data_IF_208035210192
#
_entry.id   IF_208035210192
#
_cell.length_a   1.000
_cell.length_b   1.000
_cell.length_c   1.000
_cell.angle_alpha   90.00
_cell.angle_beta   90.00
_cell.angle_gamma   90.00
#
_symmetry.space_group_name_H-M   'P 1'
#
loop_
_entity.id
_entity.type
_entity.pdbx_description
1 polymer ?
#
# COMPACT_ATOMS: atom_id res chain seq x y z
N UNK A 1 -48.51 -21.13 86.70
CA UNK A 1 -47.25 -21.30 86.50
C UNK A 1 -47.31 -22.25 85.16
N UNK A 2 -47.20 -21.20 84.14
CA UNK A 2 -47.01 -22.39 82.93
C UNK A 2 -45.70 -22.95 82.52
N UNK A 3 -45.33 -24.27 82.78
CA UNK A 3 -43.65 -24.80 82.25
C UNK A 3 -43.66 -23.97 81.12
N UNK A 4 -42.40 -23.30 80.92
CA UNK A 4 -41.06 -23.34 79.78
C UNK A 4 -41.00 -24.50 79.04
N UNK A 5 -41.69 -24.89 78.14
CA UNK A 5 -41.03 -26.03 77.59
C UNK A 5 -39.45 -25.28 76.82
N UNK A 6 -38.88 -25.54 77.67
CA UNK A 6 -37.59 -25.36 77.42
C UNK A 6 -36.98 -26.43 76.37
N UNK A 7 -37.58 -26.38 75.44
CA UNK A 7 -36.99 -27.68 74.40
C UNK A 7 -35.65 -26.88 73.76
N UNK A 8 -34.12 -27.35 74.26
CA UNK A 8 -32.99 -27.10 73.95
C UNK A 8 -32.91 -27.70 72.67
N UNK A 9 -32.69 -27.17 71.89
CA UNK A 9 -32.55 -27.23 70.68
C UNK A 9 -30.95 -26.90 70.00
N UNK A 10 -29.96 -27.78 69.35
CA UNK A 10 -28.39 -27.93 68.91
C UNK A 10 -28.23 -27.51 67.94
N UNK A 11 -27.86 -26.68 67.48
CA UNK A 11 -27.31 -26.51 65.65
C UNK A 11 -26.72 -27.52 65.64
N UNK A 12 -27.53 -28.67 64.43
CA UNK A 12 -26.92 -29.62 63.57
C UNK A 12 -26.58 -29.49 62.07
N UNK A 13 -25.66 -30.34 61.85
CA UNK A 13 -25.34 -30.80 60.25
C UNK A 13 -25.80 -32.00 59.52
N UNK A 14 -26.97 -31.27 58.51
CA UNK A 14 -27.40 -32.36 57.60
C UNK A 14 -25.72 -33.05 56.93
N UNK A 15 -26.22 -34.35 56.89
CA UNK A 15 -24.64 -35.17 55.86
C UNK A 15 -25.34 -34.99 54.26
N UNK A 16 -25.36 -34.55 53.76
CA UNK A 16 -25.65 -34.56 52.56
C UNK A 16 -24.29 -34.08 52.04
N UNK A 17 -23.43 -34.73 51.13
CA UNK A 17 -22.20 -34.08 51.01
C UNK A 17 -22.06 -33.52 49.91
N UNK A 18 -21.93 -31.98 50.11
CA UNK A 18 -21.46 -31.15 48.82
C UNK A 18 -20.34 -31.69 48.20
N UNK A 19 -20.07 -31.50 46.78
CA UNK A 19 -18.64 -31.69 46.19
C UNK A 19 -18.42 -30.30 46.74
N UNK A 20 -16.56 -30.72 46.31
CA UNK A 20 -15.47 -29.93 46.52
C UNK A 20 -16.05 -28.38 45.75
N UNK A 21 -15.20 -27.23 46.16
CA UNK A 21 -15.46 -26.53 44.98
C UNK A 21 -14.79 -26.31 43.79
N UNK A 22 -13.30 -27.09 44.54
CA UNK A 22 -11.92 -27.28 43.14
C UNK A 22 -12.45 -28.92 43.20
N UNK A 23 -11.92 -29.31 42.15
CA UNK A 23 -11.72 -31.23 41.68
C UNK A 23 -10.30 -31.54 42.33
N UNK A 24 -9.22 -30.72 42.65
CA UNK A 24 -8.04 -30.77 43.09
C UNK A 24 -7.55 -30.01 43.92
N UNK A 25 -6.36 -30.11 44.21
CA UNK A 25 -6.06 -29.04 45.37
C UNK A 25 -6.63 -28.86 46.65
N UNK A 26 -6.66 -27.13 47.07
CA UNK A 26 -7.43 -27.04 47.95
C UNK A 26 -8.33 -26.64 47.91
N UNK A 27 -9.52 -26.74 48.09
CA UNK A 27 -10.89 -25.88 47.92
C UNK A 27 -11.71 -25.72 49.55
N UNK A 28 -12.93 -25.22 49.21
CA UNK A 28 -13.74 -25.38 50.10
C UNK A 28 -15.37 -26.72 49.68
N UNK A 29 -16.09 -26.69 50.38
CA UNK A 29 -17.52 -27.53 50.63
C UNK A 29 -18.23 -26.83 51.42
N UNK A 30 -19.55 -26.35 51.00
CA UNK A 30 -20.54 -26.06 51.86
C UNK A 30 -21.69 -27.51 52.62
N UNK A 31 -21.86 -27.01 53.50
CA UNK A 31 -23.15 -27.74 53.99
C UNK A 31 -24.36 -27.07 55.04
N UNK A 32 -25.19 -27.46 54.93
CA UNK A 32 -26.69 -26.97 54.99
C UNK A 32 -26.49 -26.94 57.00
N UNK A 33 -26.45 -25.95 57.47
CA UNK A 33 -26.72 -26.43 58.83
C UNK A 33 -28.01 -25.50 59.46
N UNK A 34 -28.61 -26.68 60.11
CA UNK A 34 -30.04 -26.42 60.40
C UNK A 34 -30.45 -26.86 62.10
N UNK A 35 -31.21 -26.25 62.34
CA UNK A 35 -31.60 -26.29 64.23
C UNK A 35 -32.52 -27.95 64.17
N UNK A 36 -31.81 -28.60 64.99
CA UNK A 36 -32.11 -29.57 65.52
C UNK A 36 -32.81 -29.75 66.82
N UNK A 37 -33.98 -30.30 67.23
CA UNK A 37 -34.32 -31.08 68.59
C UNK A 37 -33.67 -31.77 69.08
N UNK A 38 -33.60 -32.06 70.38
CA UNK A 38 -32.61 -33.39 71.50
C UNK A 38 -33.40 -34.29 71.28
N UNK A 39 -35.14 -34.33 70.90
CA UNK A 39 -35.92 -36.03 71.24
C UNK A 39 -35.86 -36.64 69.90
N UNK A 40 -35.47 -36.20 68.80
CA UNK A 40 -35.91 -36.94 68.02
C UNK A 40 -34.74 -36.48 66.38
N UNK A 41 -34.10 -35.51 67.06
CA UNK A 41 -32.84 -34.99 65.85
C UNK A 41 -33.92 -34.38 64.59
N UNK A 42 -35.17 -33.94 64.92
CA UNK A 42 -36.17 -33.19 64.03
C UNK A 42 -35.57 -31.76 63.34
N UNK A 43 -35.61 -31.03 62.00
CA UNK A 43 -35.62 -30.09 62.03
C UNK A 43 -36.20 -29.05 62.67
N UNK A 44 -36.12 -28.02 63.50
CA UNK A 44 -36.74 -27.04 64.22
C UNK A 44 -36.15 -25.75 63.82
N UNK A 45 -37.49 -24.64 64.08
CA UNK A 45 -37.23 -23.40 63.36
C UNK A 45 -36.00 -22.55 64.25
N UNK A 46 -35.24 -21.51 64.08
CA UNK A 46 -34.22 -21.30 64.27
C UNK A 46 -33.82 -20.72 65.07
N UNK A 47 -34.61 -20.36 66.49
CA UNK A 47 -34.80 -19.36 67.36
C UNK A 47 -34.89 -20.45 68.53
N UNK A 48 -35.17 -21.60 68.18
CA UNK A 48 -34.54 -22.66 69.72
C UNK A 48 -33.16 -22.62 69.48
N UNK A 49 -32.51 -22.70 68.63
CA UNK A 49 -30.83 -22.72 69.05
C UNK A 49 -30.05 -21.42 69.36
N UNK A 50 -29.01 -21.85 70.05
CA UNK A 50 -27.90 -21.07 70.19
C UNK A 50 -27.20 -20.66 69.47
N UNK A 51 -27.48 -19.46 68.78
CA UNK A 51 -26.64 -18.70 67.48
C UNK A 51 -25.06 -18.62 68.30
N UNK A 52 -24.21 -18.98 69.14
CA UNK A 52 -23.40 -19.02 69.42
C UNK A 52 -22.36 -20.28 68.79
N UNK A 53 -23.13 -20.75 69.04
CA UNK A 53 -22.56 -22.54 68.83
C UNK A 53 -22.76 -23.28 67.83
N UNK A 54 -23.41 -22.06 66.52
CA UNK A 54 -23.38 -22.61 65.32
C UNK A 54 -22.29 -22.69 64.38
N UNK A 55 -22.48 -24.08 63.92
CA UNK A 55 -21.44 -24.63 63.53
C UNK A 55 -20.87 -23.72 61.75
N UNK A 56 -19.91 -23.93 61.44
CA UNK A 56 -19.37 -23.12 60.55
C UNK A 56 -19.80 -24.01 59.51
N UNK A 57 -20.83 -23.11 58.26
CA UNK A 57 -21.15 -23.89 56.93
C UNK A 57 -20.23 -24.61 56.17
N UNK A 58 -19.11 -23.39 55.59
CA UNK A 58 -17.97 -23.62 55.22
C UNK A 58 -17.08 -24.94 55.80
N UNK A 59 -16.33 -25.97 55.04
CA UNK A 59 -15.41 -26.81 55.73
C UNK A 59 -14.33 -26.61 54.01
N UNK A 60 -13.04 -26.17 54.85
CA UNK A 60 -11.87 -26.95 53.78
C UNK A 60 -11.59 -28.25 53.50
N UNK A 61 -11.29 -28.40 51.87
CA UNK A 61 -11.23 -29.99 51.55
C UNK A 61 -9.86 -29.74 51.10
N UNK A 62 -9.12 -31.13 51.10
CA UNK A 62 -7.64 -31.00 50.33
C UNK A 62 -7.94 -32.47 49.62
N UNK A 63 -7.57 -31.84 47.93
CA UNK A 63 -8.38 -33.33 47.07
C UNK A 63 -6.20 -33.61 46.81
N UNK A 64 -6.04 -34.54 45.54
CA UNK A 64 -4.87 -34.52 44.99
C UNK A 64 -4.45 -33.20 44.42
N UNK A 65 -3.11 -33.30 44.54
CA UNK A 65 -2.22 -32.37 43.61
C UNK A 65 -3.16 -32.00 42.58
N UNK A 66 -3.27 -30.46 41.37
CA UNK A 66 -3.35 -30.52 40.68
C UNK A 66 -2.31 -30.67 39.52
N UNK A 67 -2.79 -31.09 38.45
CA UNK A 67 -1.45 -31.31 37.29
C UNK A 67 -1.39 -30.70 36.52
N UNK A 68 -0.38 -29.81 36.13
CA UNK A 68 -0.31 -28.65 34.49
C UNK A 68 0.58 -29.43 33.51
N UNK A 69 0.00 -29.20 32.29
CA UNK A 69 1.06 -29.47 30.83
C UNK A 69 0.80 -28.40 30.02
N UNK A 70 2.02 -28.44 29.55
CA UNK A 70 2.54 -27.56 28.62
C UNK A 70 1.61 -27.90 27.36
N UNK A 71 0.91 -26.83 27.01
CA UNK A 71 0.53 -27.53 25.40
C UNK A 71 0.66 -26.39 24.40
N UNK A 72 1.05 -27.37 23.35
CA UNK A 72 1.73 -26.58 22.26
C UNK A 72 0.82 -26.68 21.01
N UNK A 73 0.53 -25.87 20.29
CA UNK A 73 -0.33 -25.32 18.96
C UNK A 73 0.95 -25.66 17.86
N UNK A 74 0.36 -25.92 16.31
CA UNK A 74 0.66 -26.20 15.21
C UNK A 74 1.81 -24.59 15.42
N UNK A 75 3.46 -25.33 14.35
CA UNK A 75 4.13 -23.98 14.28
C UNK A 75 3.12 -22.74 13.20
N UNK A 76 3.18 -22.55 12.52
CA UNK A 76 2.74 -21.16 11.64
C UNK A 76 4.31 -21.69 10.34
N UNK A 77 3.63 -20.87 9.51
CA UNK A 77 4.55 -20.79 8.22
C UNK A 77 5.73 -19.64 8.46
N UNK A 78 6.97 -19.71 7.87
CA UNK A 78 7.65 -19.09 7.94
C UNK A 78 7.54 -17.76 7.48
N UNK A 79 7.91 -17.03 8.30
CA UNK A 79 7.79 -15.23 8.87
C UNK A 79 8.31 -14.34 7.09
N UNK A 80 8.74 -15.34 6.48
CA UNK A 80 9.71 -14.96 4.63
C UNK A 80 9.19 -15.87 4.34
N UNK A 81 9.27 -15.31 2.77
CA UNK A 81 9.19 -16.70 1.47
C UNK A 81 10.60 -16.28 1.27
N UNK A 82 11.23 -16.70 1.18
CA UNK A 82 13.03 -16.45 1.21
C UNK A 82 13.67 -15.78 2.02
N UNK A 83 14.68 -16.73 2.20
CA UNK A 83 16.30 -16.28 2.97
C UNK A 83 16.01 -16.93 4.71
N UNK A 84 16.12 -16.13 5.54
CA UNK A 84 16.43 -16.87 7.02
C UNK A 84 14.59 -15.91 7.86
N UNK A 85 13.92 -16.56 8.26
CA UNK A 85 12.94 -15.97 8.94
C UNK A 85 12.83 -17.18 10.42
N UNK A 86 11.52 -17.01 10.97
CA UNK A 86 11.11 -17.66 12.11
C UNK A 86 9.55 -18.05 12.36
N UNK A 87 9.51 -19.28 12.90
CA UNK A 87 7.85 -19.32 13.25
C UNK A 87 7.35 -19.12 14.09
N UNK A 88 6.18 -19.33 14.53
CA UNK A 88 5.62 -18.95 15.80
C UNK A 88 5.23 -20.51 16.22
N UNK A 89 4.94 -20.51 17.41
CA UNK A 89 2.99 -21.63 17.60
C UNK A 89 2.81 -21.32 19.30
N UNK A 90 1.25 -21.54 19.38
CA UNK A 90 1.14 -20.59 20.65
C UNK A 90 1.49 -21.85 21.94
N UNK A 91 1.77 -21.47 23.18
CA UNK A 91 2.09 -22.06 24.26
C UNK A 91 1.20 -21.94 25.50
N UNK A 92 0.72 -22.47 26.13
CA UNK A 92 -0.12 -22.28 27.18
C UNK A 92 0.20 -23.20 28.42
N UNK A 93 0.42 -22.91 28.90
CA UNK A 93 -0.01 -23.83 30.46
C UNK A 93 -1.45 -24.50 30.99
N UNK A 94 -2.25 -25.44 30.99
CA UNK A 94 -3.29 -25.78 31.45
C UNK A 94 -2.82 -27.11 32.62
N UNK A 95 -4.21 -26.56 33.60
CA UNK A 95 -4.63 -27.79 34.00
C UNK A 95 -5.16 -29.27 33.54
N UNK A 96 -4.54 -29.98 34.18
CA UNK A 96 -5.79 -31.18 33.86
C UNK A 96 -6.34 -32.14 34.45
N UNK A 97 -7.38 -32.40 34.31
CA UNK A 97 -8.69 -32.96 35.41
C UNK A 97 -8.64 -34.77 35.14
N UNK A 98 -7.97 -35.44 36.03
CA UNK A 98 -8.34 -36.78 35.95
C UNK A 98 -9.75 -36.89 35.85
N UNK A 99 -10.30 -37.14 34.59
CA UNK A 99 -11.98 -38.04 34.66
C UNK A 99 -12.96 -37.36 33.64
N UNK A 100 -11.95 -36.50 32.59
CA UNK A 100 -13.09 -35.97 31.30
C UNK A 100 -12.31 -35.31 30.80
N UNK A 101 -12.69 -35.50 29.34
CA UNK A 101 -12.14 -35.17 28.16
C UNK A 101 -12.05 -33.84 27.98
N UNK A 102 -12.43 -32.98 28.05
CA UNK A 102 -12.36 -31.65 27.87
C UNK A 102 -11.35 -30.75 28.39
N UNK A 103 -10.46 -29.97 27.99
CA UNK A 103 -9.78 -28.96 28.28
C UNK A 103 -10.19 -28.04 28.45
N UNK A 104 -10.44 -27.26 29.79
CA UNK A 104 -10.76 -25.55 29.91
C UNK A 104 -9.94 -24.80 29.68
N UNK A 105 -9.74 -23.65 28.68
CA UNK A 105 -8.57 -22.86 28.60
C UNK A 105 -8.56 -22.14 29.63
N UNK A 106 -8.22 -22.20 30.61
CA UNK A 106 -7.84 -21.35 31.69
C UNK A 106 -6.55 -20.49 31.35
N UNK A 107 -6.61 -18.89 31.03
CA UNK A 107 -5.59 -18.15 30.81
C UNK A 107 -4.93 -17.54 31.79
N UNK A 108 -4.31 -18.61 32.78
CA UNK A 108 -3.87 -18.34 33.96
C UNK A 108 -2.68 -19.28 34.40
N UNK A 109 -1.57 -18.03 34.67
CA UNK A 109 -0.04 -18.35 35.01
C UNK A 109 0.76 -19.68 34.54
N UNK A 110 1.56 -19.12 33.78
CA UNK A 110 2.91 -20.22 33.76
C UNK A 110 3.42 -20.74 34.69
N UNK A 111 3.16 -20.10 35.76
CA UNK A 111 4.02 -20.53 37.44
C UNK A 111 4.20 -21.88 37.74
N UNK A 112 2.79 -22.92 37.80
CA UNK A 112 2.72 -24.33 38.12
C UNK A 112 2.76 -25.14 36.94
N UNK A 113 3.02 -24.80 35.75
CA UNK A 113 3.60 -25.98 35.03
C UNK A 113 5.08 -26.43 34.51
N UNK A 114 5.12 -27.27 34.58
CA UNK A 114 6.47 -28.41 35.15
C UNK A 114 7.44 -28.02 33.98
N UNK A 115 8.97 -27.92 34.25
CA UNK A 115 9.78 -27.51 33.58
C UNK A 115 10.10 -26.05 32.63
N UNK A 116 11.00 -25.80 31.52
CA UNK A 116 10.96 -24.84 31.17
C UNK A 116 9.84 -24.64 30.17
N UNK A 117 9.53 -23.25 29.83
CA UNK A 117 8.36 -23.16 28.59
C UNK A 117 9.05 -23.82 27.49
N UNK A 118 8.47 -24.64 26.78
CA UNK A 118 8.73 -24.77 25.14
C UNK A 118 8.66 -23.66 24.49
N UNK A 119 9.98 -23.67 24.27
CA UNK A 119 9.92 -22.38 22.44
C UNK A 119 8.60 -22.25 21.75
N UNK A 120 8.35 -21.22 21.83
CA UNK A 120 7.24 -20.05 21.12
C UNK A 120 7.60 -19.84 19.78
N UNK A 121 9.29 -19.67 19.45
CA UNK A 121 9.41 -19.16 18.17
C UNK A 121 10.97 -20.33 17.68
N UNK A 122 11.01 -20.47 16.60
CA UNK A 122 12.15 -21.27 16.11
C UNK A 122 12.66 -20.64 14.63
N UNK A 123 13.68 -20.45 14.12
CA UNK A 123 14.16 -20.08 12.43
C UNK A 123 13.69 -20.66 12.15
N UNK A 124 13.81 -20.50 10.47
CA UNK A 124 13.40 -21.10 9.37
C UNK A 124 14.29 -20.63 8.57
N UNK A 125 14.99 -21.56 7.61
CA UNK A 125 15.61 -21.25 6.33
C UNK A 125 14.79 -21.86 5.11
N UNK A 126 14.81 -20.71 4.12
CA UNK A 126 14.33 -21.15 3.20
C UNK A 126 15.28 -20.37 1.79
N UNK A 127 15.30 -21.04 0.89
CA UNK A 127 15.94 -20.58 -0.50
C UNK A 127 16.29 -19.09 -0.64
N UNK A 128 17.22 -18.74 -1.00
CA UNK A 128 17.92 -17.44 -1.46
C UNK A 128 17.15 -16.38 -1.65
N UNK A 129 16.66 -15.47 -1.17
CA UNK A 129 15.96 -14.40 -1.86
C UNK A 129 16.58 -13.95 -3.33
N UNK A 130 15.47 -13.98 -4.20
CA UNK A 130 15.96 -13.35 -5.62
C UNK A 130 16.80 -12.17 -5.13
N UNK A 131 17.86 -11.83 -5.81
CA UNK A 131 18.74 -10.21 -5.88
C UNK A 131 18.13 -9.48 -6.92
N UNK A 132 17.15 -8.55 -6.66
CA UNK A 132 16.44 -7.56 -7.43
C UNK A 132 17.15 -6.42 -7.66
N UNK A 133 17.22 -5.86 -8.52
CA UNK A 133 18.65 -4.33 -9.43
C UNK A 133 16.85 -3.52 -9.79
N UNK A 134 17.55 -2.35 -9.18
CA UNK A 134 16.69 -1.07 -10.06
C UNK A 134 17.48 0.18 -10.25
N UNK A 135 17.47 1.12 -11.65
CA UNK A 135 18.17 1.99 -12.12
C UNK A 135 18.25 2.86 -10.86
N UNK A 136 19.56 3.46 -10.69
CA UNK A 136 19.40 4.56 -9.49
C UNK A 136 20.38 5.79 -10.94
N UNK A 137 19.72 6.91 -9.84
CA UNK A 137 19.92 8.32 -11.15
C UNK A 137 20.80 9.42 -10.33
N UNK A 138 21.86 9.58 -10.67
CA UNK A 138 22.48 10.70 -9.98
C UNK A 138 21.86 12.28 -10.29
N UNK A 139 21.98 13.21 -9.65
CA UNK A 139 22.17 14.64 -10.29
C UNK A 139 22.50 15.23 -11.37
N UNK A 140 22.56 15.68 -12.17
CA UNK A 140 22.56 16.32 -13.62
C UNK A 140 24.05 17.21 -13.06
N UNK A 141 24.87 17.16 -13.40
CA UNK A 141 26.15 18.00 -13.93
C UNK A 141 26.07 19.31 -14.40
N UNK A 142 27.14 19.66 -14.44
CA UNK A 142 26.65 21.10 -15.78
C UNK A 142 26.92 20.80 -16.58
N UNK A 143 26.23 22.46 -17.35
CA UNK A 143 26.62 21.85 -18.87
C UNK A 143 27.63 21.84 -19.54
N UNK A 144 28.00 21.78 -20.66
CA UNK A 144 28.89 21.11 -21.03
C UNK A 144 29.31 22.43 -22.05
N UNK A 145 28.84 24.11 -21.41
CA UNK A 145 29.29 25.25 -22.12
C UNK A 145 28.15 26.00 -21.37
N UNK A 146 29.54 27.35 -21.78
CA UNK A 146 29.48 28.49 -20.57
C UNK A 146 28.47 29.36 -21.25
N UNK A 147 27.88 29.01 -22.95
CA UNK A 147 26.96 29.79 -23.28
C UNK A 147 26.54 28.95 -24.51
N UNK A 148 25.02 29.51 -24.68
CA UNK A 148 24.62 28.24 -25.94
C UNK A 148 23.51 26.86 -25.27
N UNK A 149 23.72 26.13 -26.40
CA UNK A 149 23.48 24.86 -26.82
C UNK A 149 24.44 23.63 -26.00
N UNK A 150 24.39 22.53 -24.82
CA UNK A 150 25.16 21.86 -24.43
C UNK A 150 24.45 20.72 -24.29
N UNK A 151 25.13 19.73 -23.33
CA UNK A 151 24.81 18.54 -22.81
C UNK A 151 25.43 18.77 -21.60
N UNK A 152 24.68 18.08 -20.79
CA UNK A 152 24.97 18.08 -19.11
C UNK A 152 24.58 16.29 -19.28
N UNK A 153 25.22 15.49 -17.96
CA UNK A 153 25.40 14.47 -17.87
C UNK A 153 25.16 13.91 -16.35
N UNK A 154 24.54 13.17 -16.33
CA UNK A 154 24.54 12.39 -14.94
C UNK A 154 24.89 10.86 -14.55
N UNK A 155 25.19 10.34 -13.70
CA UNK A 155 25.35 9.06 -13.24
C UNK A 155 23.90 8.19 -13.23
N UNK A 156 23.95 7.13 -14.51
CA UNK A 156 23.19 6.42 -13.96
C UNK A 156 23.31 4.45 -14.03
N UNK A 157 23.15 4.14 -13.11
CA UNK A 157 23.72 2.79 -12.56
C UNK A 157 22.90 1.70 -12.09
N UNK A 158 22.70 0.06 -12.83
CA UNK A 158 21.71 -0.58 -12.27
C UNK A 158 23.07 -1.14 -10.84
N UNK A 159 21.69 -1.31 -9.68
CA UNK A 159 21.95 -1.63 -8.41
C UNK A 159 21.22 -1.93 -8.15
N UNK A 160 21.90 -3.79 -6.89
CA UNK A 160 21.34 -4.52 -6.42
C UNK A 160 20.62 -3.48 -5.09
N UNK A 161 19.71 -4.50 -4.73
CA UNK A 161 19.03 -3.81 -3.31
C UNK A 161 20.49 -3.76 -2.07
N UNK A 162 21.41 -3.98 -2.23
CA UNK A 162 22.68 -3.97 -1.71
C UNK A 162 23.89 -2.84 -2.34
N UNK A 163 23.40 -2.01 -3.29
CA UNK A 163 24.20 -0.85 -3.80
C UNK A 163 25.20 -1.87 -4.62
N UNK A 164 25.43 -3.39 -4.83
CA UNK A 164 26.23 -2.81 -5.77
C UNK A 164 25.99 -3.40 -7.02
N UNK A 165 26.93 -3.31 -8.58
CA UNK A 165 26.56 -3.20 -9.66
C UNK A 165 25.80 -4.80 -9.99
N UNK A 166 25.09 -4.40 -10.93
CA UNK A 166 24.32 -5.37 -11.52
C UNK A 166 23.50 -5.38 -13.05
N UNK A 167 23.59 -6.31 -13.93
CA UNK A 167 23.01 -6.25 -14.92
C UNK A 167 21.37 -6.58 -15.05
N UNK A 168 20.42 -6.91 -14.15
CA UNK A 168 19.35 -7.36 -13.94
C UNK A 168 18.30 -6.25 -14.64
N UNK A 169 18.54 -5.29 -14.20
CA UNK A 169 17.68 -4.34 -14.67
C UNK A 169 16.92 -4.02 -16.24
N UNK A 170 15.98 -3.90 -16.39
CA UNK A 170 15.82 -3.99 -17.79
C UNK A 170 16.25 -2.63 -18.75
N UNK A 171 16.68 -3.39 -19.59
CA UNK A 171 17.20 -1.99 -20.66
C UNK A 171 16.33 -0.95 -21.17
N UNK A 172 15.22 -1.42 -21.40
CA UNK A 172 14.30 -0.47 -21.55
C UNK A 172 13.73 0.39 -20.71
N UNK A 173 13.66 0.10 -19.83
CA UNK A 173 13.27 1.20 -18.67
C UNK A 173 14.89 2.22 -18.12
N UNK A 174 15.97 1.92 -18.86
CA UNK A 174 17.11 2.72 -18.46
C UNK A 174 16.58 3.86 -18.96
N UNK A 175 17.19 4.92 -17.28
CA UNK A 175 16.86 6.60 -17.50
C UNK A 175 18.25 6.68 -18.29
N UNK A 176 17.49 8.00 -18.92
CA UNK A 176 18.31 8.97 -19.93
C UNK A 176 19.82 9.48 -19.27
N UNK A 177 21.06 9.31 -19.68
CA UNK A 177 22.38 9.64 -19.02
C UNK A 177 22.73 11.10 -19.81
N UNK A 178 22.26 11.38 -20.75
CA UNK A 178 22.42 12.43 -21.39
C UNK A 178 21.30 13.63 -21.21
N UNK A 179 21.45 14.82 -21.13
CA UNK A 179 20.28 15.45 -22.01
C UNK A 179 20.78 16.80 -22.52
N UNK A 180 19.95 17.74 -23.35
CA UNK A 180 20.65 18.45 -23.80
C UNK A 180 19.91 20.07 -22.85
N UNK A 181 20.93 20.73 -22.33
CA UNK A 181 21.16 22.22 -21.59
C UNK A 181 21.44 23.43 -22.45
N UNK A 182 20.75 24.49 -21.98
CA UNK A 182 20.64 25.92 -22.91
C UNK A 182 21.12 27.03 -22.21
N UNK A 183 22.45 26.91 -21.92
CA UNK A 183 22.61 28.48 -21.33
C UNK A 183 23.07 29.86 -22.26
N UNK A 184 22.01 30.60 -21.44
CA UNK A 184 21.29 32.23 -22.24
C UNK A 184 22.31 33.17 -21.86
N UNK A 185 22.87 32.82 -21.00
CA UNK A 185 23.86 34.20 -20.62
C UNK A 185 25.06 34.48 -20.97
N UNK A 186 25.58 35.90 -21.84
CA UNK A 186 26.96 36.11 -22.05
C UNK A 186 27.06 35.39 -23.55
N UNK A 187 25.29 35.12 -24.36
CA UNK A 187 25.36 34.44 -25.52
C UNK A 187 25.31 35.31 -26.99
N UNK A 188 26.30 35.35 -27.90
CA UNK A 188 25.61 36.16 -28.98
C UNK A 188 25.28 35.11 -29.70
N UNK A 189 23.58 35.12 -29.42
CA UNK A 189 22.50 34.29 -30.13
C UNK A 189 21.53 34.93 -31.38
N UNK A 190 21.33 34.17 -32.14
CA UNK A 190 21.04 35.07 -33.41
C UNK A 190 19.36 34.94 -33.08
N UNK A 191 18.90 36.41 -33.49
CA UNK A 191 17.24 36.43 -33.01
C UNK A 191 16.44 36.53 -34.25
N UNK A 192 17.17 35.90 -35.77
CA UNK A 192 16.74 35.65 -36.82
C UNK A 192 17.07 34.65 -37.91
N UNK A 193 16.52 33.74 -38.97
CA UNK A 193 17.14 32.98 -39.90
C UNK A 193 18.25 33.73 -40.38
N UNK A 194 18.30 35.08 -40.78
CA UNK A 194 19.02 36.04 -41.61
C UNK A 194 20.56 35.77 -40.52
N UNK A 195 20.41 36.09 -39.21
CA UNK A 195 21.32 35.47 -38.14
C UNK A 195 22.39 34.88 -38.22
N UNK A 196 21.41 33.55 -38.36
CA UNK A 196 22.01 32.51 -38.52
C UNK A 196 23.16 32.61 -38.98
N UNK A 197 22.45 32.66 -41.06
CA UNK A 197 23.56 32.58 -41.44
C UNK A 197 24.45 33.53 -41.62
N UNK A 198 24.72 34.78 -40.79
CA UNK A 198 25.68 35.76 -40.59
C UNK A 198 26.91 35.14 -39.24
N UNK A 199 26.22 34.57 -38.37
CA UNK A 199 26.66 34.34 -36.75
C UNK A 199 27.45 32.73 -37.04
N UNK A 200 26.70 31.73 -37.80
CA UNK A 200 26.87 30.33 -37.56
C UNK A 200 27.59 29.89 -39.27
N UNK A 201 27.42 30.87 -40.19
CA UNK A 201 27.54 30.38 -41.34
C UNK A 201 26.98 29.10 -41.94
N UNK A 202 25.80 28.79 -41.54
CA UNK A 202 24.89 27.85 -41.67
C UNK A 202 23.92 28.23 -43.10
N UNK A 203 24.13 27.63 -43.80
CA UNK A 203 23.43 27.86 -44.99
C UNK A 203 22.15 27.23 -45.82
N UNK A 204 22.20 25.86 -44.69
CA UNK A 204 20.81 24.49 -44.91
C UNK A 204 19.40 24.86 -44.22
N UNK A 205 18.69 24.92 -44.66
CA UNK A 205 17.57 24.50 -43.82
C UNK A 205 17.28 23.93 -42.96
N UNK A 206 16.60 24.42 -41.65
CA UNK A 206 16.51 23.74 -40.26
C UNK A 206 16.37 24.00 -39.60
N UNK A 207 16.25 23.54 -38.31
CA UNK A 207 16.06 23.79 -37.03
C UNK A 207 17.29 24.54 -36.23
N UNK A 208 16.88 25.92 -35.95
CA UNK A 208 17.80 26.80 -35.55
C UNK A 208 17.07 27.61 -34.07
N UNK A 209 17.88 27.22 -32.79
CA UNK A 209 17.89 28.28 -31.94
C UNK A 209 18.02 29.70 -32.08
N UNK A 210 17.12 30.41 -31.76
CA UNK A 210 16.96 31.76 -32.18
C UNK A 210 16.24 32.31 -30.99
N UNK A 211 17.30 33.65 -30.20
CA UNK A 211 16.79 34.76 -29.59
C UNK A 211 15.15 35.51 -29.65
N UNK A 212 14.09 35.38 -29.22
CA UNK A 212 12.88 36.08 -29.41
C UNK A 212 12.48 36.46 -28.41
N UNK A 213 12.53 38.32 -28.10
CA UNK A 213 11.96 38.74 -27.27
C UNK A 213 12.56 38.13 -25.53
N UNK A 214 14.08 37.83 -25.76
CA UNK A 214 14.52 37.35 -24.81
C UNK A 214 14.13 36.14 -24.37
N UNK A 215 12.96 35.14 -24.68
CA UNK A 215 13.25 33.65 -24.83
C UNK A 215 13.83 32.86 -25.82
N UNK A 216 14.77 31.61 -25.44
CA UNK A 216 15.38 30.76 -26.56
C UNK A 216 14.11 29.70 -27.27
N UNK A 217 13.97 30.27 -28.59
CA UNK A 217 12.79 29.57 -29.56
C UNK A 217 13.45 28.77 -30.36
N UNK A 218 12.89 27.28 -30.52
CA UNK A 218 13.21 27.07 -31.50
C UNK A 218 13.15 27.06 -32.65
N UNK A 219 13.42 27.33 -34.26
CA UNK A 219 12.54 28.02 -35.28
C UNK A 219 13.06 26.99 -36.14
N UNK A 220 12.08 26.53 -37.14
CA UNK A 220 12.85 26.27 -38.42
C UNK A 220 12.88 27.53 -39.83
N UNK A 221 14.60 27.03 -39.91
CA UNK A 221 14.65 28.23 -40.75
C UNK A 221 14.52 27.35 -42.42
N UNK A 222 13.97 28.47 -43.10
CA UNK A 222 13.48 27.85 -44.55
C UNK A 222 14.54 28.77 -45.60
N UNK A 223 14.56 28.00 -46.71
CA UNK A 223 15.16 29.21 -48.11
C UNK A 223 16.40 29.56 -47.36
N UNK A 224 17.60 29.39 -46.90
CA UNK A 224 18.82 29.52 -46.13
C UNK A 224 19.52 29.78 -47.05
N UNK A 225 19.56 29.01 -48.05
CA UNK A 225 20.38 29.25 -49.47
C UNK A 225 20.03 30.96 -50.05
N UNK A 226 18.70 31.55 -49.97
CA UNK A 226 18.10 32.82 -50.28
C UNK A 226 18.61 34.15 -49.93
N UNK A 227 18.52 35.28 -50.32
CA UNK A 227 18.61 36.67 -49.48
C UNK A 227 17.68 36.45 -48.29
N UNK A 228 16.69 35.82 -48.21
CA UNK A 228 15.59 35.80 -47.42
C UNK A 228 15.20 34.84 -46.89
N UNK A 229 15.53 34.53 -46.13
CA UNK A 229 15.31 33.36 -45.35
C UNK A 229 13.46 33.28 -44.69
N UNK A 230 12.93 32.20 -44.45
CA UNK A 230 11.97 32.48 -43.33
C UNK A 230 12.27 31.43 -42.53
N UNK A 231 11.11 32.25 -41.30
CA UNK A 231 10.69 31.39 -40.26
C UNK A 231 9.05 30.67 -40.21
N UNK A 232 9.87 29.78 -39.16
CA UNK A 232 8.37 29.12 -39.20
C UNK A 232 8.60 28.44 -37.58
N UNK A 233 7.96 27.76 -37.56
CA UNK A 233 7.51 26.91 -36.08
C UNK A 233 6.71 25.68 -35.86
N UNK A 234 7.55 24.50 -35.80
CA UNK A 234 7.68 23.60 -36.07
C UNK A 234 6.36 22.76 -34.89
N UNK A 235 5.29 22.14 -35.61
CA UNK A 235 4.54 21.74 -34.16
C UNK A 235 4.62 20.46 -33.76
N UNK A 236 4.15 20.45 -32.19
CA UNK A 236 5.31 19.57 -31.93
C UNK A 236 4.49 17.85 -31.94
N UNK A 237 2.64 17.75 -31.83
CA UNK A 237 1.83 17.14 -32.41
C UNK A 237 2.29 16.73 -34.20
N UNK A 238 2.23 15.61 -34.78
CA UNK A 238 2.58 15.19 -35.73
C UNK A 238 0.68 15.52 -36.65
N UNK A 239 1.01 14.72 -37.67
CA UNK A 239 -0.37 14.69 -38.35
C UNK A 239 -1.57 14.18 -37.34
N UNK A 240 -0.89 13.24 -36.43
CA UNK A 240 -2.56 12.75 -35.23
C UNK A 240 -3.23 13.87 -34.96
N UNK A 241 -2.97 15.73 -34.96
CA UNK A 241 -3.27 16.31 -33.88
C UNK A 241 -3.88 17.61 -34.93
N UNK A 242 -2.46 17.71 -36.01
CA UNK A 242 -2.32 18.94 -36.55
C UNK A 242 -2.86 18.61 -37.75
N UNK A 243 -4.23 18.50 -38.01
CA UNK A 243 -5.02 18.48 -38.97
C UNK A 243 -6.48 18.86 -39.52
N UNK A 244 -6.39 19.37 -40.82
CA UNK A 244 -8.12 19.24 -40.70
C UNK A 244 -8.70 18.92 -42.08
N UNK A 245 -9.66 18.47 -41.53
CA UNK A 245 -10.53 17.37 -42.46
C UNK A 245 -11.79 17.57 -43.06
N UNK A 246 -12.13 18.26 -44.01
CA UNK A 246 -13.48 18.29 -44.52
C UNK A 246 -14.20 17.49 -45.93
N UNK A 247 -15.12 17.10 -45.04
CA UNK A 247 -16.08 15.77 -45.19
C UNK A 247 -16.53 16.37 -46.58
N UNK A 248 -16.86 15.26 -47.47
CA UNK A 248 -17.33 16.04 -49.28
C UNK A 248 -18.77 15.95 -49.12
N UNK A 249 -19.38 15.05 -48.15
CA UNK A 249 -20.99 14.31 -47.45
C UNK A 249 -21.25 15.37 -46.36
N UNK A 250 -22.16 15.91 -46.28
CA UNK A 250 -22.98 16.59 -45.30
C UNK A 250 -24.25 15.86 -44.91
N UNK A 251 -24.52 15.60 -43.92
CA UNK A 251 -25.49 15.06 -43.24
C UNK A 251 -26.79 15.61 -43.75
N UNK A 252 -27.89 14.98 -44.39
CA UNK A 252 -29.35 16.28 -44.18
C UNK A 252 -29.71 16.42 -43.20
N UNK A 253 -29.74 15.39 -41.78
CA UNK A 253 -30.01 15.64 -40.80
C UNK A 253 -28.96 15.42 -39.66
N UNK A 254 -28.72 16.49 -39.25
CA UNK A 254 -27.38 16.33 -38.49
C UNK A 254 -27.71 15.37 -36.98
N UNK A 255 -29.00 15.36 -36.68
CA UNK A 255 -29.06 15.04 -35.13
C UNK A 255 -29.82 12.87 -35.37
N UNK A 256 -29.74 12.44 -36.55
CA UNK A 256 -30.61 11.18 -37.12
C UNK A 256 -29.53 10.27 -37.05
N UNK A 257 -27.96 10.44 -37.27
CA UNK A 257 -26.82 9.30 -37.72
C UNK A 257 -25.58 9.81 -36.69
N UNK A 258 -25.74 10.20 -35.61
CA UNK A 258 -24.95 10.13 -34.04
C UNK A 258 -24.06 8.48 -34.43
N UNK A 259 -22.94 8.69 -34.80
CA UNK A 259 -21.91 7.89 -33.76
C UNK A 259 -20.54 8.13 -33.42
N UNK A 260 -19.69 7.54 -32.96
CA UNK A 260 -18.73 7.63 -31.74
C UNK A 260 -17.40 7.82 -32.47
N UNK A 261 -17.73 9.25 -33.84
CA UNK A 261 -16.43 9.16 -34.52
C UNK A 261 -16.41 8.26 -35.24
N UNK A 262 -16.87 7.19 -35.59
CA UNK A 262 -17.00 6.31 -37.27
C UNK A 262 -17.79 6.87 -38.11
N UNK A 263 -16.80 6.54 -39.66
CA UNK A 263 -17.61 6.70 -40.37
C UNK A 263 -18.66 5.81 -40.82
N UNK A 264 -20.00 6.13 -41.65
CA UNK A 264 -20.88 5.16 -41.85
C UNK A 264 -21.36 5.58 -43.27
N UNK A 265 -21.52 4.84 -44.52
CA UNK A 265 -21.87 5.34 -45.82
C UNK A 265 -23.63 5.00 -45.97
N UNK A 266 -24.34 4.17 -44.73
CA UNK A 266 -25.51 4.33 -44.82
C UNK A 266 -26.30 5.33 -45.00
N UNK A 267 -26.20 6.68 -44.03
CA UNK A 267 -26.42 7.64 -43.57
C UNK A 267 -27.20 8.39 -45.17
N UNK A 268 -28.24 9.12 -45.33
CA UNK A 268 -28.45 10.00 -46.21
C UNK A 268 -27.24 11.27 -46.17
N UNK A 269 -27.11 11.69 -47.82
CA UNK A 269 -26.19 12.73 -47.61
C UNK A 269 -26.13 13.46 -48.63
N UNK A 270 -25.72 15.06 -48.47
CA UNK A 270 -25.95 15.63 -49.40
C UNK A 270 -24.42 15.67 -50.28
N UNK A 271 -24.11 15.75 -51.47
CA UNK A 271 -22.57 16.41 -51.38
C UNK A 271 -22.52 17.73 -51.74
N UNK A 272 -21.71 18.14 -51.04
CA UNK A 272 -21.94 20.06 -50.66
C UNK A 272 -20.83 20.94 -51.36
N UNK A 273 -19.13 19.68 -51.14
CA UNK A 273 -18.63 20.13 -51.31
C UNK A 273 -17.34 19.41 -51.85
N UNK A 274 -17.02 19.87 -52.99
CA UNK A 274 -16.46 19.41 -54.22
C UNK A 274 -14.77 19.31 -54.01
N UNK A 275 -14.24 20.47 -52.96
CA UNK A 275 -12.74 20.40 -52.07
C UNK A 275 -12.71 19.40 -50.87
N UNK A 276 -13.41 18.54 -51.19
CA UNK A 276 -13.35 17.21 -49.79
C UNK A 276 -11.75 16.98 -49.32
N UNK A 277 -11.32 16.73 -48.26
CA UNK A 277 -10.09 16.08 -47.88
C UNK A 277 -9.35 16.18 -46.89
N UNK A 278 -8.10 15.56 -46.48
CA UNK A 278 -6.99 15.93 -45.40
C UNK A 278 -6.40 16.27 -45.48
N UNK A 279 -6.19 17.54 -45.15
CA UNK A 279 -4.87 18.50 -44.84
C UNK A 279 -4.20 18.26 -43.47
N UNK A 280 -2.56 18.38 -43.62
CA UNK A 280 -1.77 18.39 -41.91
C UNK A 280 -1.04 19.48 -42.24
N UNK A 281 -0.67 19.74 -41.30
CA UNK A 281 0.34 21.11 -40.88
C UNK A 281 1.54 20.75 -40.14
N UNK A 282 2.51 20.99 -40.41
CA UNK A 282 3.58 20.31 -39.72
C UNK A 282 4.23 21.59 -39.06
N UNK A 283 4.03 23.01 -39.59
CA UNK A 283 4.83 24.21 -39.80
C UNK A 283 4.22 25.49 -39.54
N UNK A 284 3.84 26.06 -39.20
CA UNK A 284 3.02 27.80 -38.95
C UNK A 284 4.20 29.04 -39.12
N UNK A 285 4.10 29.73 -40.15
CA UNK A 285 4.90 30.97 -40.57
C UNK A 285 4.90 31.74 -39.52
N UNK A 286 5.55 32.26 -38.92
CA UNK A 286 4.63 33.27 -37.79
C UNK A 286 6.24 34.62 -38.39
N UNK A 287 6.29 35.85 -37.95
CA UNK A 287 6.43 37.17 -37.43
C UNK A 287 7.11 36.97 -36.47
N UNK A 288 8.24 36.80 -35.88
CA UNK A 288 9.22 37.20 -34.62
C UNK A 288 9.23 38.19 -33.98
N UNK A 289 8.48 39.42 -34.34
CA UNK A 289 9.01 40.81 -33.88
C UNK A 289 7.06 40.64 -33.27
N UNK A 290 6.43 40.53 -33.69
CA UNK A 290 4.91 40.87 -33.72
C UNK A 290 4.31 39.29 -32.75
N UNK A 291 5.35 38.25 -32.40
CA UNK A 291 4.20 37.02 -32.99
C UNK A 291 3.20 36.40 -32.82
N UNK A 292 2.62 37.12 -34.03
CA UNK A 292 1.93 36.35 -34.90
C UNK A 292 1.78 35.88 -36.30
N UNK A 293 1.05 34.62 -36.55
CA UNK A 293 0.84 34.19 -37.95
C UNK A 293 0.53 34.67 -39.24
N UNK A 294 1.79 34.87 -40.06
CA UNK A 294 1.10 35.26 -41.52
C UNK A 294 0.94 34.00 -42.02
N UNK A 295 -0.08 34.17 -42.36
CA UNK A 295 -0.85 33.48 -43.14
C UNK A 295 -0.48 34.01 -44.77
N UNK A 296 -0.54 33.01 -45.50
CA UNK A 296 -0.16 33.14 -47.16
C UNK A 296 -1.42 33.93 -47.63
N UNK A 297 -0.90 34.96 -48.67
CA UNK A 297 -1.93 35.99 -49.55
C UNK A 297 -2.47 35.18 -50.01
N UNK A 298 -3.93 35.66 -50.10
CA UNK A 298 -4.70 34.73 -51.54
C UNK A 298 -4.31 35.60 -53.10
#
# INVERSE_FOLDING_TARGET
>A
MNPQLGGTATPGVIREREKCTKTCGKGSRYRKVVCVGEDKGDEVHGMHCDVSTRPLDRESCGLQPCEYVWITGEWSECSVTCGKGYKQRLVSCSEIYTGKENYEYSYQTTINCPGAQPPSVQPCYLRECPVSATWRVGNWGSCSVSCGVGVMHRSVQCLTNEDQPSHLCPDELKPEERKTCHNIYNCELPQNCKEVKRLKGAGEDGEYFLIVTGKLLKVFCAGMHSGHPKEYMTLVHGDSENFSEVYGHRLHNPTECPYNGSRRDDCQCRKDYTAAGFSSFQKIRIDLTTMQIIMPGK
#
